data_IF_267440330603
#
_entry.id   IF_267440330603
#
_cell.length_a   1.000
_cell.length_b   1.000
_cell.length_c   1.000
_cell.angle_alpha   90.00
_cell.angle_beta   90.00
_cell.angle_gamma   90.00
#
_symmetry.space_group_name_H-M   'P 1'
#
loop_
_entity.id
_entity.type
_entity.pdbx_description
1 polymer ?
#
# COMPACT_ATOMS: atom_id res chain seq x y z
N UNK A 1 -0.65 4.18 6.76
CA UNK A 1 -0.31 4.15 8.35
C UNK A 1 -0.49 2.91 8.47
N UNK A 2 0.03 2.16 9.72
CA UNK A 2 -0.15 0.67 10.28
C UNK A 2 -1.39 1.12 10.64
N UNK A 3 -1.73 -0.01 11.27
CA UNK A 3 -3.06 -0.13 11.91
C UNK A 3 -2.73 0.96 13.47
N UNK A 4 -2.18 0.95 14.03
CA UNK A 4 -1.85 1.88 14.99
C UNK A 4 -1.57 3.47 14.73
N UNK A 5 -1.98 3.77 13.52
CA UNK A 5 -1.47 4.97 12.88
C UNK A 5 0.07 5.64 12.60
N UNK A 6 0.91 4.60 12.82
CA UNK A 6 2.52 4.92 12.77
C UNK A 6 2.41 4.93 11.09
N UNK A 7 2.82 6.19 10.55
CA UNK A 7 3.28 6.38 8.80
C UNK A 7 4.48 5.30 9.02
N UNK A 8 4.34 4.93 8.00
CA UNK A 8 5.40 4.11 7.09
C UNK A 8 6.42 4.32 5.89
N UNK A 9 5.08 4.92 4.71
CA UNK A 9 5.96 5.42 3.63
C UNK A 9 4.80 6.53 3.38
N UNK A 10 5.45 7.47 2.43
CA UNK A 10 4.81 8.85 2.30
C UNK A 10 5.87 9.50 1.00
N UNK A 11 5.06 9.22 -0.35
CA UNK A 11 5.22 9.42 -1.71
C UNK A 11 5.76 11.02 -1.42
N UNK A 12 4.55 11.94 -0.94
CA UNK A 12 5.02 13.42 -0.78
C UNK A 12 5.85 14.01 0.19
N UNK A 13 6.91 12.84 1.29
CA UNK A 13 7.53 13.39 1.89
C UNK A 13 9.10 13.36 1.26
N UNK A 14 9.35 12.27 0.09
CA UNK A 14 9.98 12.36 -1.17
C UNK A 14 9.55 13.51 -2.12
N UNK A 15 8.70 14.07 -1.91
CA UNK A 15 8.50 15.28 -3.07
C UNK A 15 8.25 14.57 -4.29
N UNK A 16 8.29 13.52 -4.70
CA UNK A 16 8.26 12.65 -6.14
C UNK A 16 7.18 11.95 -6.27
N UNK A 17 6.06 11.93 -7.46
CA UNK A 17 4.94 11.08 -7.54
C UNK A 17 5.52 9.78 -7.63
N UNK A 18 4.82 8.90 -6.85
CA UNK A 18 4.94 7.60 -7.27
C UNK A 18 4.00 7.15 -8.42
N UNK A 19 5.16 6.21 -9.60
CA UNK A 19 4.79 5.79 -10.91
C UNK A 19 4.68 4.26 -10.70
N UNK A 20 3.38 3.70 -11.13
CA UNK A 20 3.54 2.13 -11.48
C UNK A 20 3.00 1.36 -12.63
N UNK A 21 2.90 0.62 -12.98
CA UNK A 21 1.70 -0.04 -14.19
C UNK A 21 0.71 -0.61 -13.18
N UNK A 22 -0.41 -0.30 -13.90
CA UNK A 22 -1.67 -0.88 -12.80
C UNK A 22 -1.61 -2.29 -13.60
N UNK A 23 -1.83 -3.58 -12.77
CA UNK A 23 -2.81 -4.37 -12.87
C UNK A 23 -1.49 -5.34 -13.29
N UNK A 24 -0.55 -5.24 -13.49
CA UNK A 24 0.83 -5.97 -13.12
C UNK A 24 1.60 -6.09 -12.27
N UNK A 25 1.05 -6.34 -10.85
CA UNK A 25 1.71 -6.92 -9.59
C UNK A 25 2.64 -6.13 -9.18
N UNK A 26 3.18 -4.88 -9.60
CA UNK A 26 3.83 -3.92 -9.48
C UNK A 26 3.99 -3.85 -8.07
N UNK A 27 2.78 -3.07 -7.65
CA UNK A 27 2.39 -2.76 -5.94
C UNK A 27 1.42 -4.03 -5.10
N UNK A 28 1.49 -3.82 -4.29
CA UNK A 28 -0.19 -4.56 -3.32
C UNK A 28 -0.97 -4.64 -3.77
N UNK A 29 -1.38 -5.81 -3.81
CA UNK A 29 -3.10 -6.74 -4.34
C UNK A 29 -3.62 -5.29 -4.29
N UNK A 30 -4.27 -4.58 -2.76
CA UNK A 30 -5.22 -3.57 -2.69
C UNK A 30 -4.94 -2.36 -3.38
N UNK A 31 -3.49 -1.90 -3.48
CA UNK A 31 -3.39 -0.94 -4.29
C UNK A 31 -4.06 -0.89 -6.07
N UNK A 32 -3.32 -2.00 -6.65
CA UNK A 32 -3.86 -2.76 -7.99
C UNK A 32 -5.42 -2.62 -8.49
N UNK A 33 -6.06 -3.35 -7.16
CA UNK A 33 -7.53 -3.23 -7.01
C UNK A 33 -8.24 -1.55 -6.78
N UNK A 34 -7.61 -0.91 -6.22
CA UNK A 34 -8.88 -0.38 -5.58
C UNK A 34 -7.94 1.34 -6.54
N UNK A 35 -6.75 1.29 -6.57
CA UNK A 35 -6.74 2.26 -7.94
C UNK A 35 -6.85 2.38 -9.12
N UNK A 36 -7.94 1.27 -9.59
CA UNK A 36 -8.48 0.52 -10.79
C UNK A 36 -9.76 1.49 -10.84
N UNK A 37 -10.38 1.68 -9.71
CA UNK A 37 -11.61 2.17 -9.56
C UNK A 37 -12.04 3.49 -9.16
N UNK A 38 -10.70 4.48 -9.15
CA UNK A 38 -10.46 5.52 -9.00
C UNK A 38 -9.97 6.67 -10.27
N UNK A 39 -10.59 7.71 -10.33
CA UNK A 39 -10.87 8.80 -11.47
C UNK A 39 -9.59 9.59 -11.30
N UNK A 40 -8.90 10.49 -12.39
CA UNK A 40 -8.11 10.87 -12.31
C UNK A 40 -8.05 12.39 -11.33
N UNK A 41 -7.83 12.92 -10.41
CA UNK A 41 -7.66 13.68 -9.38
C UNK A 41 -8.75 13.51 -7.77
N UNK A 42 -9.24 12.36 -7.98
CA UNK A 42 -9.71 11.68 -6.79
C UNK A 42 -8.63 11.54 -5.47
N UNK A 43 -9.39 11.62 -4.40
CA UNK A 43 -8.67 11.31 -3.70
C UNK A 43 -9.54 10.43 -2.35
N UNK A 44 -8.58 9.25 -2.39
CA UNK A 44 -9.08 7.92 -1.24
C UNK A 44 -8.68 7.88 -0.12
N UNK A 45 -8.90 6.40 0.94
CA UNK A 45 -8.16 5.98 1.56
C UNK A 45 -9.08 4.35 1.66
N UNK A 46 -7.82 4.16 0.97
CA UNK A 46 -8.01 2.06 0.98
C UNK A 46 -7.65 1.88 2.40
N UNK A 47 -8.50 1.10 2.83
CA UNK A 47 -8.00 0.09 4.11
C UNK A 47 -7.88 -1.59 3.54
N UNK A 48 -6.32 -2.05 3.78
CA UNK A 48 -6.15 -3.26 2.88
C UNK A 48 -5.94 -3.93 4.54
N UNK A 49 -6.90 -5.09 4.13
CA UNK A 49 -6.07 -6.91 5.18
C UNK A 49 -5.03 -6.98 4.58
N UNK A 50 -4.42 -8.16 5.43
CA UNK A 50 -3.15 -8.62 5.47
C UNK A 50 -3.06 -8.98 4.02
N UNK A 51 -3.89 -9.95 3.69
CA UNK A 51 -3.78 -10.47 2.86
C UNK A 51 -3.85 -9.62 0.92
N UNK A 52 -4.46 -8.75 1.15
CA UNK A 52 -4.10 -7.57 0.35
C UNK A 52 -2.82 -6.41 0.28
N UNK A 53 -2.22 -6.77 1.26
CA UNK A 53 -0.70 -6.17 1.62
C UNK A 53 0.01 -6.99 1.60
N UNK A 54 0.54 -7.24 2.78
CA UNK A 54 2.01 -7.76 2.17
C UNK A 54 1.67 -9.18 3.27
N UNK A 55 0.43 -9.52 3.33
CA UNK A 55 0.26 -11.21 4.12
C UNK A 55 1.23 -11.32 5.20
N UNK A 56 1.12 -12.71 5.64
CA UNK A 56 1.70 -13.16 6.52
C UNK A 56 3.81 -13.19 6.96
N UNK A 57 3.97 -12.73 5.97
CA UNK A 57 5.40 -12.57 5.61
C UNK A 57 5.62 -11.14 5.97
N UNK A 58 5.08 -10.58 5.94
CA UNK A 58 5.21 -8.48 6.42
C UNK A 58 5.84 -8.02 5.00
N UNK A 59 6.76 -6.87 5.99
CA UNK A 59 7.59 -6.45 5.13
C UNK A 59 8.98 -6.19 6.10
N UNK A 60 10.24 -6.40 6.01
CA UNK A 60 10.75 -6.12 6.66
C UNK A 60 11.27 -4.24 6.83
N UNK A 61 11.45 -4.26 8.20
CA UNK A 61 11.34 -2.95 8.31
C UNK A 61 9.65 -1.74 8.78
N UNK A 62 9.04 -2.48 8.15
CA UNK A 62 7.79 -1.47 8.55
C UNK A 62 6.54 -3.01 8.84
N UNK A 63 6.17 -3.73 8.49
CA UNK A 63 5.57 -4.80 8.91
C UNK A 63 6.16 -5.92 9.91
N UNK A 64 6.00 -6.13 11.29
CA UNK A 64 6.71 -7.01 11.83
C UNK A 64 6.36 -8.83 10.65
N UNK A 65 7.10 -9.57 10.46
CA UNK A 65 6.83 -10.76 10.30
C UNK A 65 6.60 -12.14 11.52
N UNK A 66 5.78 -11.82 11.68
CA UNK A 66 4.49 -12.72 12.49
C UNK A 66 5.11 -14.31 12.07
N UNK A 67 6.42 -14.63 12.68
CA UNK A 67 6.59 -16.08 12.69
C UNK A 67 5.33 -16.07 14.47
N UNK A 68 4.80 -17.46 13.84
CA UNK A 68 4.75 -18.27 14.97
C UNK A 68 5.41 -18.67 15.67
#
# INVERSE_FOLDING_TARGET
TLENGQKFDSSRDRGVPFKFRLGKGEVIKGWDNGVAQMCVGQRARLICSPDFAYGSRGHPGIYPLISF
#
